data_IF_723449307874
#
_entry.id   IF_723449307874
#
_cell.length_a   1.000
_cell.length_b   1.000
_cell.length_c   1.000
_cell.angle_alpha   90.00
_cell.angle_beta   90.00
_cell.angle_gamma   90.00
#
_symmetry.space_group_name_H-M   'P 1'
#
loop_
_entity.id
_entity.type
_entity.pdbx_description
1 polymer ?
#
# COMPACT_ATOMS: atom_id res chain seq x y z
N UNK A 1 -16.90 -13.17 16.40
CA UNK A 1 -15.14 -13.07 15.72
C UNK A 1 -14.98 -11.71 15.33
N UNK A 2 -14.75 -11.26 16.56
CA UNK A 2 -13.81 -10.04 16.32
C UNK A 2 -12.77 -9.52 15.65
N UNK A 3 -13.33 -8.85 14.34
CA UNK A 3 -12.24 -8.87 13.18
C UNK A 3 -11.86 -7.02 13.62
N UNK A 4 -10.48 -7.31 13.84
CA UNK A 4 -10.26 -6.03 14.30
C UNK A 4 -10.11 -5.56 12.57
N UNK A 5 -10.64 -4.13 12.87
CA UNK A 5 -10.94 -3.13 11.68
C UNK A 5 -9.80 -2.29 11.98
N UNK A 6 -9.27 -1.57 11.06
CA UNK A 6 -8.83 -0.28 10.82
C UNK A 6 -8.64 0.64 12.18
N UNK A 7 -9.70 0.80 13.01
CA UNK A 7 -9.71 1.45 14.28
C UNK A 7 -8.83 1.15 15.27
N UNK A 8 -8.16 0.25 15.37
CA UNK A 8 -7.11 -0.20 16.30
C UNK A 8 -5.81 -0.18 16.40
N UNK A 9 -5.46 0.60 16.13
CA UNK A 9 -3.57 1.38 15.75
C UNK A 9 -3.45 1.82 17.40
N UNK A 10 -2.32 1.00 17.73
CA UNK A 10 -1.71 1.18 18.94
C UNK A 10 -2.21 0.23 20.38
N UNK A 11 -3.23 -0.37 20.04
CA UNK A 11 -3.73 -1.24 21.97
C UNK A 11 -3.47 -2.71 21.65
N UNK A 12 -1.67 -2.61 21.17
CA UNK A 12 -1.19 -3.83 21.62
C UNK A 12 -1.97 -5.54 21.30
N UNK A 13 -3.44 -5.69 20.84
CA UNK A 13 -4.21 -6.76 20.95
C UNK A 13 -4.44 -7.83 19.83
N UNK A 14 -3.75 -6.75 18.42
CA UNK A 14 -3.91 -6.97 17.23
C UNK A 14 -3.00 -8.21 16.23
N UNK A 15 -3.58 -9.38 16.46
CA UNK A 15 -2.32 -10.27 15.64
C UNK A 15 -1.91 -10.19 13.95
N UNK A 16 -1.72 -8.40 13.83
CA UNK A 16 -1.67 -8.69 12.88
C UNK A 16 -1.79 -8.78 11.12
N UNK A 17 -2.97 -8.98 10.94
CA UNK A 17 -3.53 -9.64 9.73
C UNK A 17 -3.85 -8.15 9.12
N UNK A 18 -3.36 -7.54 8.47
CA UNK A 18 -3.11 -6.62 7.55
C UNK A 18 -4.17 -7.11 6.05
N UNK A 19 -4.95 -6.27 6.14
CA UNK A 19 -6.05 -6.04 4.74
C UNK A 19 -5.01 -6.65 3.47
N UNK A 20 -5.39 -7.28 2.61
CA UNK A 20 -4.86 -7.56 1.00
C UNK A 20 -4.73 -6.15 0.28
N UNK A 21 -3.48 -6.08 0.25
CA UNK A 21 -3.09 -4.95 -0.71
C UNK A 21 -4.32 -4.51 -1.82
N UNK A 22 -4.28 -3.46 -2.48
CA UNK A 22 -5.11 -3.13 -3.46
C UNK A 22 -4.49 -2.57 -4.65
N UNK A 23 -4.61 -3.06 -5.43
CA UNK A 23 -3.54 -3.13 -7.12
C UNK A 23 -4.32 -1.61 -7.52
N UNK A 24 -3.57 -0.74 -7.49
CA UNK A 24 -4.27 0.51 -8.86
C UNK A 24 -3.99 0.20 -9.59
N UNK A 25 -4.52 0.01 -11.14
CA UNK A 25 -3.99 -0.10 -12.63
C UNK A 25 -3.21 1.67 -12.88
N UNK A 26 -3.66 3.03 -12.12
CA UNK A 26 -3.03 4.16 -12.98
C UNK A 26 -2.04 4.30 -11.36
N UNK A 27 -0.54 4.61 -12.07
CA UNK A 27 0.74 4.75 -11.11
C UNK A 27 0.50 5.98 -10.58
N UNK A 28 0.18 6.19 -9.21
CA UNK A 28 0.41 7.71 -8.57
C UNK A 28 1.56 8.60 -8.65
N UNK A 29 2.62 7.53 -8.80
CA UNK A 29 4.19 8.44 -8.74
C UNK A 29 4.30 8.55 -10.16
N UNK A 30 3.83 8.53 -11.04
CA UNK A 30 4.13 9.10 -12.61
C UNK A 30 2.77 8.95 -13.41
N UNK A 31 1.78 8.55 -12.88
CA UNK A 31 0.42 8.61 -13.90
C UNK A 31 0.14 7.71 -15.09
N UNK A 32 1.52 6.76 -15.08
CA UNK A 32 1.21 5.54 -16.58
C UNK A 32 0.56 4.37 -16.19
N UNK A 33 -0.88 4.23 -16.83
CA UNK A 33 -1.89 3.32 -16.89
C UNK A 33 -1.22 1.93 -17.28
N UNK A 34 -1.10 0.97 -16.08
CA UNK A 34 -1.03 -0.10 -16.12
C UNK A 34 -2.09 -1.03 -16.03
N UNK A 35 -1.60 -2.68 -16.38
CA UNK A 35 -2.64 -3.54 -16.80
C UNK A 35 -3.42 -3.78 -14.97
N UNK A 36 -4.78 -4.00 -15.30
CA UNK A 36 -5.44 -4.69 -13.95
C UNK A 36 -4.28 -5.98 -13.54
N UNK A 37 -4.18 -5.61 -11.60
CA UNK A 37 -3.34 -6.87 -11.80
C UNK A 37 -1.65 -6.96 -11.22
N UNK A 38 -1.31 -5.43 -11.30
CA UNK A 38 0.10 -5.10 -12.04
C UNK A 38 0.73 -4.87 -10.64
N UNK A 39 1.58 -5.74 -9.79
CA UNK A 39 2.28 -5.21 -8.46
C UNK A 39 3.28 -3.96 -9.01
N UNK A 40 4.05 -3.74 -9.89
CA UNK A 40 4.32 -2.59 -10.23
C UNK A 40 4.37 -2.16 -11.13
N UNK A 41 4.65 -0.65 -11.96
CA UNK A 41 4.49 0.23 -12.52
C UNK A 41 5.29 -0.07 -13.63
N UNK A 42 5.15 -0.07 -14.65
CA UNK A 42 6.20 -0.56 -16.21
C UNK A 42 6.98 0.57 -16.33
N UNK A 43 6.34 1.81 -16.59
CA UNK A 43 7.05 3.06 -16.56
C UNK A 43 8.23 3.28 -15.81
N UNK A 44 8.10 3.49 -14.46
CA UNK A 44 8.81 3.82 -13.13
C UNK A 44 8.94 3.10 -12.31
N UNK A 45 9.00 1.55 -12.17
CA UNK A 45 9.24 0.75 -11.01
C UNK A 45 8.65 0.82 -9.68
N UNK A 46 7.63 2.13 -9.89
CA UNK A 46 6.91 2.41 -8.58
C UNK A 46 5.76 1.27 -7.94
N UNK A 47 5.70 0.52 -6.71
CA UNK A 47 4.60 -0.36 -6.14
C UNK A 47 3.25 0.48 -6.63
N UNK A 48 2.59 -0.22 -7.33
CA UNK A 48 1.34 -0.09 -7.30
C UNK A 48 0.13 -0.50 -6.20
N UNK A 49 0.69 -1.68 -5.24
CA UNK A 49 -0.07 -2.28 -3.91
C UNK A 49 -0.05 -0.17 -3.52
N UNK A 50 -1.81 -0.38 -2.44
CA UNK A 50 -2.51 0.46 -1.64
C UNK A 50 -2.58 -0.45 -0.06
N UNK A 51 -1.65 -0.47 0.74
CA UNK A 51 -2.12 -0.94 2.18
C UNK A 51 -2.80 0.05 2.92
N UNK A 52 -3.95 0.16 3.27
CA UNK A 52 -4.73 0.40 3.98
C UNK A 52 -3.97 0.87 5.48
N UNK A 53 -3.81 2.46 5.77
CA UNK A 53 -3.02 2.60 6.44
C UNK A 53 -1.16 2.81 6.81
N UNK A 54 -1.07 2.61 5.69
CA UNK A 54 0.66 3.31 5.18
C UNK A 54 0.38 4.06 4.33
N UNK A 55 0.75 5.77 4.17
CA UNK A 55 0.37 6.73 3.52
C UNK A 55 1.92 6.26 2.46
N UNK A 56 1.43 5.51 1.04
CA UNK A 56 2.15 5.41 0.23
C UNK A 56 3.55 6.76 -0.05
N UNK A 57 4.42 7.14 1.21
CA UNK A 57 5.24 7.46 0.69
C UNK A 57 6.36 6.41 0.03
N UNK A 58 6.61 6.81 -0.84
CA UNK A 58 7.80 6.44 -1.80
C UNK A 58 8.78 6.67 -0.68
N UNK A 59 9.52 5.42 -0.38
CA UNK A 59 10.58 5.50 -0.08
C UNK A 59 11.57 6.01 -0.53
N UNK A 60 11.91 7.35 -0.30
CA UNK A 60 13.13 8.39 0.07
C UNK A 60 13.74 7.98 1.27
N UNK A 61 14.17 6.98 0.64
CA UNK A 61 15.54 6.99 1.70
C UNK A 61 15.91 8.95 2.04
N UNK A 62 15.84 9.44 2.81
CA UNK A 62 16.52 10.41 3.46
C UNK A 62 17.00 10.37 4.52
N UNK A 63 18.26 9.01 4.10
CA UNK A 63 19.56 9.31 4.57
C UNK A 63 19.86 11.13 4.70
N UNK A 64 19.35 11.93 5.07
CA UNK A 64 20.34 13.12 5.50
C UNK A 64 21.22 12.74 7.09
#
# INVERSE_FOLDING_TARGET
MSKCGYACINCGRCRGILPKPILVPRCVACGHENPRGSAVCAACGASLELRPGVTNTIGKNVRG
#
